data_IF_343925328781
#
_entry.id   IF_343925328781
#
_cell.length_a   1.000
_cell.length_b   1.000
_cell.length_c   1.000
_cell.angle_alpha   90.00
_cell.angle_beta   90.00
_cell.angle_gamma   90.00
#
_symmetry.space_group_name_H-M   'P 1'
#
loop_
_entity.id
_entity.type
_entity.pdbx_description
1 polymer ?
#
# COMPACT_ATOMS: atom_id res chain seq x y z
N UNK A 1 -10.61 -14.15 -29.68
CA UNK A 1 -9.47 -13.50 -29.61
C UNK A 1 -9.84 -12.49 -28.23
N UNK A 2 -9.06 -13.41 -27.26
CA UNK A 2 -9.35 -12.71 -25.61
C UNK A 2 -8.29 -12.09 -25.42
N UNK A 3 -8.29 -11.06 -25.55
CA UNK A 3 -6.67 -9.85 -25.72
C UNK A 3 -6.47 -10.12 -24.15
N UNK A 4 -5.78 -10.88 -23.62
CA UNK A 4 -4.76 -10.24 -22.24
C UNK A 4 -4.10 -9.59 -21.94
N UNK A 5 -4.74 -8.37 -22.06
CA UNK A 5 -3.48 -7.54 -21.63
C UNK A 5 -3.35 -7.45 -20.09
N UNK A 6 -1.97 -8.41 -19.97
CA UNK A 6 -1.30 -8.21 -19.14
C UNK A 6 -0.31 -7.16 -18.78
N UNK A 7 -0.86 -6.24 -18.47
CA UNK A 7 -0.44 -4.69 -17.27
C UNK A 7 0.37 -5.53 -15.85
N UNK A 8 0.98 -6.08 -15.84
CA UNK A 8 1.68 -6.52 -15.26
C UNK A 8 2.28 -4.91 -14.40
N UNK A 9 1.27 -4.44 -13.64
CA UNK A 9 1.51 -3.51 -13.02
C UNK A 9 2.72 -3.90 -12.23
N UNK A 10 4.05 -3.41 -12.52
CA UNK A 10 5.31 -3.37 -11.00
C UNK A 10 4.68 -3.31 -9.99
N UNK A 11 5.30 -3.98 -8.80
CA UNK A 11 4.26 -3.90 -7.76
C UNK A 11 5.58 -2.69 -7.11
N UNK A 12 6.49 -2.27 -7.49
CA UNK A 12 7.59 -1.18 -7.02
C UNK A 12 7.73 -0.38 -8.26
N UNK A 13 8.15 1.06 -7.22
CA UNK A 13 8.11 2.02 -8.40
C UNK A 13 9.93 2.74 -7.39
N UNK A 14 10.62 2.65 -8.71
CA UNK A 14 12.17 3.38 -8.44
C UNK A 14 11.88 4.77 -7.78
N UNK A 15 12.79 5.25 -7.37
CA UNK A 15 13.30 6.97 -6.92
C UNK A 15 12.95 7.95 -7.37
N UNK A 16 13.58 7.79 -8.95
CA UNK A 16 13.56 8.94 -10.36
C UNK A 16 12.20 9.31 -10.73
N UNK A 17 11.23 7.93 -10.71
CA UNK A 17 9.83 7.91 -11.04
C UNK A 17 9.09 8.68 -9.82
N UNK A 18 9.42 8.23 -8.88
CA UNK A 18 8.75 9.04 -7.65
C UNK A 18 9.08 10.68 -7.42
N UNK A 19 10.38 10.83 -7.70
CA UNK A 19 10.59 12.53 -8.05
C UNK A 19 10.36 13.44 -8.57
N UNK A 20 9.86 12.46 -9.98
CA UNK A 20 9.66 13.20 -11.19
C UNK A 20 7.85 13.53 -10.65
N UNK A 21 7.67 12.92 -10.51
CA UNK A 21 5.81 12.64 -9.71
C UNK A 21 5.88 13.52 -8.44
N UNK A 22 6.81 14.04 -7.63
CA UNK A 22 6.11 14.18 -6.11
C UNK A 22 5.39 15.57 -5.76
N UNK A 23 5.26 16.18 -6.82
CA UNK A 23 4.06 17.27 -6.99
C UNK A 23 3.00 17.29 -7.49
N UNK A 24 2.84 16.40 -8.20
CA UNK A 24 1.68 16.08 -8.72
C UNK A 24 0.43 15.41 -8.13
N UNK A 25 -0.76 16.44 -8.57
CA UNK A 25 -1.95 15.91 -7.53
C UNK A 25 -2.66 14.88 -7.97
N UNK A 26 -2.38 13.82 -8.98
CA UNK A 26 -2.68 12.45 -9.30
C UNK A 26 -2.22 11.81 -8.67
N UNK A 27 -1.06 11.87 -7.96
CA UNK A 27 -0.04 10.66 -7.00
C UNK A 27 -0.18 11.13 -5.84
N UNK A 28 -0.24 10.29 -5.05
CA UNK A 28 -0.69 10.19 -3.75
C UNK A 28 0.54 9.15 -2.81
N UNK A 29 1.50 9.84 -2.43
CA UNK A 29 2.71 9.15 -1.54
C UNK A 29 1.87 8.83 0.40
N UNK A 30 2.30 7.43 0.59
CA UNK A 30 1.53 7.39 1.97
C UNK A 30 2.89 6.99 2.22
N UNK A 31 3.23 7.16 3.81
CA UNK A 31 3.90 7.33 4.65
C UNK A 31 3.34 6.32 6.05
N UNK A 32 3.71 4.73 6.31
CA UNK A 32 2.90 3.99 7.08
C UNK A 32 3.92 4.18 8.39
N UNK A 33 4.58 4.67 8.66
CA UNK A 33 5.87 4.77 9.72
C UNK A 33 4.63 5.45 10.53
N UNK A 34 5.30 5.26 12.19
CA UNK A 34 4.39 6.22 13.66
C UNK A 34 4.10 7.58 13.07
N UNK A 35 3.69 8.06 13.60
CA UNK A 35 3.04 9.93 13.59
C UNK A 35 4.25 10.42 13.81
N UNK A 36 4.94 9.67 15.07
CA UNK A 36 5.83 10.33 15.43
C UNK A 36 6.87 10.64 14.54
N UNK A 37 7.47 9.43 14.06
CA UNK A 37 8.50 9.46 13.30
C UNK A 37 8.77 10.46 11.86
N UNK A 38 6.57 10.37 11.25
CA UNK A 38 6.41 10.99 10.21
C UNK A 38 6.37 12.72 10.32
N UNK A 39 6.26 12.94 11.48
CA UNK A 39 6.06 14.41 11.95
C UNK A 39 7.84 14.91 12.18
N UNK A 40 8.79 14.22 12.16
CA UNK A 40 10.40 14.50 12.36
C UNK A 40 10.63 14.59 11.03
N UNK A 41 10.23 14.36 9.80
CA UNK A 41 10.48 14.36 8.22
C UNK A 41 9.97 13.05 7.74
N UNK A 42 9.06 13.36 6.18
CA UNK A 42 8.83 12.46 5.57
C UNK A 42 9.05 13.14 4.29
N UNK A 43 9.13 12.25 3.09
CA UNK A 43 8.86 12.17 1.58
C UNK A 43 7.91 13.40 1.34
N UNK A 44 8.33 14.79 0.72
CA UNK A 44 7.55 15.75 0.59
C UNK A 44 6.18 15.59 -0.27
N UNK A 45 5.21 15.98 0.44
CA UNK A 45 3.71 15.73 -0.04
C UNK A 45 3.57 14.10 0.31
N UNK A 46 4.10 13.88 1.06
CA UNK A 46 3.39 11.94 1.46
C UNK A 46 2.40 12.58 2.95
N UNK A 47 0.93 11.79 2.52
CA UNK A 47 0.34 11.76 3.88
C UNK A 47 0.70 10.60 5.06
N UNK A 48 0.91 10.95 6.20
CA UNK A 48 0.82 9.57 7.18
C UNK A 48 -0.23 8.84 7.31
N UNK A 49 -0.20 7.39 7.36
CA UNK A 49 -0.77 6.24 7.90
C UNK A 49 -0.51 5.34 8.29
N UNK A 50 -0.03 5.47 9.94
CA UNK A 50 -0.01 4.43 10.56
C UNK A 50 -0.73 3.32 10.32
N UNK A 51 -0.35 2.14 10.49
CA UNK A 51 -1.18 0.59 10.09
C UNK A 51 -2.04 0.68 10.91
N UNK A 52 -1.51 0.79 12.22
CA UNK A 52 -2.56 1.00 13.50
C UNK A 52 -3.68 1.42 13.37
N UNK A 53 -3.67 2.54 12.38
CA UNK A 53 -4.90 3.19 11.72
C UNK A 53 -5.73 2.72 10.76
N UNK A 54 -5.34 1.77 9.60
CA UNK A 54 -5.46 1.02 9.00
C UNK A 54 -6.22 -0.27 9.48
N UNK A 55 -5.69 -0.75 10.81
CA UNK A 55 -6.18 -1.94 10.89
C UNK A 55 -7.76 -1.70 11.76
N UNK A 56 -7.66 -0.29 12.28
CA UNK A 56 -8.94 -0.06 13.26
C UNK A 56 -10.20 0.00 12.28
N UNK A 57 -10.15 0.48 11.29
CA UNK A 57 -11.31 0.26 10.25
C UNK A 57 -11.84 -1.36 10.15
N UNK A 58 -13.26 -1.20 10.56
CA UNK A 58 -14.11 -2.95 10.94
C UNK A 58 -14.71 -3.04 9.66
N UNK A 59 -14.87 -2.02 8.30
CA UNK A 59 -15.32 -2.60 7.16
C UNK A 59 -15.09 -2.24 5.89
N UNK A 60 -15.12 -2.76 4.75
CA UNK A 60 -14.36 -2.36 3.77
C UNK A 60 -14.62 -1.07 3.76
N UNK A 61 -16.27 -0.14 3.55
CA UNK A 61 -16.71 0.85 3.53
C UNK A 61 -16.01 1.85 4.07
N UNK A 62 -15.70 1.47 5.62
CA UNK A 62 -14.60 2.29 6.92
C UNK A 62 -13.44 2.55 6.08
N UNK A 63 -12.90 1.70 5.85
CA UNK A 63 -11.38 1.75 4.55
C UNK A 63 -11.50 2.47 4.05
N UNK A 64 -12.82 2.34 3.01
CA UNK A 64 -12.58 3.78 1.22
C UNK A 64 -12.60 4.89 2.01
N UNK A 65 -13.89 4.86 3.13
CA UNK A 65 -14.01 6.22 3.53
C UNK A 65 -12.21 7.11 4.40
N UNK A 66 -11.44 5.87 5.10
CA UNK A 66 -10.22 6.22 5.43
C UNK A 66 -9.60 7.23 4.01
N UNK A 67 -9.48 6.33 3.24
CA UNK A 67 -8.32 6.41 1.82
C UNK A 67 -9.27 7.83 1.00
N UNK A 68 -10.50 8.47 0.91
CA UNK A 68 -10.78 9.56 0.62
C UNK A 68 -10.72 10.21 0.92
N UNK A 69 -10.89 10.58 2.19
CA UNK A 69 -10.12 11.54 3.09
C UNK A 69 -8.52 11.76 2.88
N UNK A 70 -7.49 10.99 2.71
CA UNK A 70 -6.70 11.22 2.26
C UNK A 70 -6.01 11.41 0.55
N UNK A 71 -7.17 11.90 0.21
CA UNK A 71 -7.24 12.06 -1.18
C UNK A 71 -7.21 11.11 -2.45
N UNK A 72 -7.55 9.89 -2.21
CA UNK A 72 -7.44 8.72 -3.21
C UNK A 72 -8.79 8.63 -3.76
N UNK A 73 -8.64 8.40 -4.88
CA UNK A 73 -9.87 8.55 -5.31
C UNK A 73 -9.62 7.21 -6.24
N UNK A 74 -10.55 6.65 -7.25
CA UNK A 74 -10.53 5.76 -7.99
C UNK A 74 -9.14 5.63 -9.05
N UNK A 75 -8.79 7.05 -9.74
CA UNK A 75 -7.76 7.38 -10.94
C UNK A 75 -6.67 7.65 -10.11
N UNK A 76 -6.16 7.82 -8.99
CA UNK A 76 -5.28 8.12 -8.19
C UNK A 76 -3.98 7.07 -8.17
N UNK A 77 -2.68 7.82 -8.37
CA UNK A 77 -1.72 6.55 -8.76
C UNK A 77 -1.23 6.93 -7.05
N UNK A 78 -0.95 5.73 -6.22
CA UNK A 78 -0.83 5.30 -4.61
C UNK A 78 0.92 4.88 -4.52
N UNK A 79 1.09 5.52 -4.22
CA UNK A 79 2.91 5.20 -3.79
C UNK A 79 2.96 4.80 -2.58
N UNK A 80 3.18 3.98 -1.67
CA UNK A 80 3.74 3.24 -0.52
C UNK A 80 4.51 3.41 0.40
N UNK A 81 5.60 3.70 1.51
CA UNK A 81 6.32 3.17 1.57
C UNK A 81 6.30 3.21 3.49
N UNK A 82 7.82 2.96 3.70
CA UNK A 82 7.84 2.83 5.10
C UNK A 82 9.43 2.70 5.54
N UNK A 83 10.18 2.39 6.80
CA UNK A 83 11.29 2.01 7.25
C UNK A 83 11.72 0.64 7.12
N UNK A 84 10.97 -0.49 7.17
CA UNK A 84 10.50 -2.00 7.05
C UNK A 84 11.08 -2.63 5.96
N UNK A 85 11.53 -2.21 4.74
CA UNK A 85 11.60 -2.52 3.10
C UNK A 85 10.31 -3.12 3.02
N UNK A 86 9.33 -2.60 2.68
CA UNK A 86 8.00 -2.74 2.75
C UNK A 86 7.06 -3.43 3.30
N UNK A 87 7.47 -4.02 4.47
CA UNK A 87 6.64 -5.25 5.22
C UNK A 87 5.57 -4.14 5.61
N UNK A 88 5.13 -3.37 6.22
CA UNK A 88 4.19 -2.44 6.39
C UNK A 88 3.49 -1.46 5.33
N UNK A 89 4.05 -1.52 4.61
CA UNK A 89 3.71 -0.57 2.76
C UNK A 89 2.92 -2.21 2.56
N UNK A 90 3.32 -2.86 2.31
CA UNK A 90 2.72 -3.78 1.23
C UNK A 90 1.42 -4.08 1.84
N UNK A 91 1.10 -4.03 3.45
CA UNK A 91 -0.41 -4.62 4.23
C UNK A 91 -0.81 -3.27 3.25
N UNK A 92 -1.08 -1.93 3.61
CA UNK A 92 -1.72 -0.84 2.91
C UNK A 92 -1.92 -1.12 1.36
N UNK A 93 -1.22 -1.38 0.83
CA UNK A 93 -0.96 -1.94 -0.79
C UNK A 93 -2.10 -3.01 -1.23
N UNK A 94 -1.46 -4.32 -0.09
CA UNK A 94 -3.07 -5.02 -0.34
C UNK A 94 -4.25 -4.76 0.54
N UNK A 95 -4.39 -3.54 1.02
CA UNK A 95 -5.98 -3.09 1.42
C UNK A 95 -6.53 -3.12 -0.13
N UNK A 96 -5.74 -1.20 -0.48
CA UNK A 96 -6.15 -1.08 -1.60
C UNK A 96 -6.78 -2.17 -2.81
N UNK A 97 -5.70 -2.89 -2.73
CA UNK A 97 -6.02 -3.90 -4.50
C UNK A 97 -7.29 -4.47 -4.23
N UNK A 98 -7.57 -5.02 -2.30
CA UNK A 98 -8.52 -5.45 -1.96
C UNK A 98 -10.08 -4.76 -2.10
N UNK A 99 -9.74 -3.52 -1.54
CA UNK A 99 -10.83 -2.59 -1.85
C UNK A 99 -11.04 -2.32 -3.65
N UNK A 100 -10.29 -2.49 -4.24
CA UNK A 100 -10.57 -2.22 -6.00
C UNK A 100 -9.53 -1.20 -6.36
N UNK A 101 -8.65 -0.57 -5.63
CA UNK A 101 -7.76 0.14 -6.37
C UNK A 101 -6.39 -0.43 -7.00
N UNK A 102 -6.26 -0.09 -8.33
CA UNK A 102 -5.25 -0.61 -9.16
C UNK A 102 -3.96 -0.05 -8.99
N UNK A 103 -3.96 1.39 -8.60
CA UNK A 103 -2.87 2.04 -9.06
C UNK A 103 -1.72 2.32 -7.97
N UNK A 104 -1.30 0.79 -7.49
CA UNK A 104 -0.72 0.83 -6.21
C UNK A 104 0.63 0.63 -6.28
N UNK A 105 1.63 1.01 -5.72
CA UNK A 105 2.98 0.77 -5.88
C UNK A 105 3.77 1.17 -4.31
N UNK A 106 4.63 0.09 -4.17
CA UNK A 106 5.84 0.44 -3.40
C UNK A 106 7.07 0.98 -3.68
N UNK A 107 7.29 2.05 -2.87
CA UNK A 107 8.62 2.26 -3.28
C UNK A 107 9.51 1.68 -2.88
N UNK A 108 10.80 1.28 -3.88
CA UNK A 108 11.94 0.54 -3.58
C UNK A 108 12.79 0.42 -2.75
N UNK A 109 12.55 2.07 -2.25
CA UNK A 109 13.73 2.39 -1.02
C UNK A 109 13.03 2.44 0.41
N UNK A 110 13.66 2.35 1.91
CA UNK A 110 12.88 2.69 2.67
C UNK A 110 12.86 4.17 3.05
N UNK A 111 12.52 4.93 3.54
CA UNK A 111 12.60 6.58 4.18
C UNK A 111 14.17 6.74 4.97
N UNK A 112 14.72 5.68 5.55
CA UNK A 112 15.95 5.99 5.74
C UNK A 112 16.96 5.89 4.73
N UNK A 113 16.97 4.95 3.27
CA UNK A 113 17.77 5.47 2.20
C UNK A 113 17.14 6.43 1.68
N UNK A 114 16.12 6.96 1.08
CA UNK A 114 15.67 7.99 0.40
C UNK A 114 16.74 9.17 0.84
N UNK A 115 16.81 9.54 2.53
CA UNK A 115 17.72 10.49 3.45
C UNK A 115 19.12 10.19 3.08
N UNK A 116 19.43 9.14 3.15
CA UNK A 116 20.98 8.61 3.15
C UNK A 116 21.95 9.27 1.54
N UNK A 117 20.89 8.86 0.81
CA UNK A 117 21.17 9.15 -0.64
C UNK A 117 21.04 11.05 -1.14
N UNK A 118 20.90 11.61 0.39
CA UNK A 118 20.88 12.91 0.04
C UNK A 118 19.41 13.83 -0.61
N UNK A 119 18.21 13.27 -0.72
CA UNK A 119 16.98 13.40 -1.52
C UNK A 119 16.51 14.70 -0.33
N UNK A 120 15.39 15.26 -0.97
CA UNK A 120 14.80 16.02 0.04
C UNK A 120 13.66 15.71 0.99
N UNK A 121 13.48 16.25 1.95
CA UNK A 121 12.44 15.76 3.22
C UNK A 121 11.46 17.12 3.31
N UNK A 122 10.56 16.51 4.05
CA UNK A 122 9.60 18.13 4.66
C UNK A 122 9.29 17.52 6.09
N UNK A 123 8.78 18.22 6.76
CA UNK A 123 7.75 18.18 8.10
C UNK A 123 6.35 19.35 8.11
N UNK A 124 6.47 18.95 6.84
CA UNK A 124 4.75 19.97 6.61
C UNK A 124 3.93 19.25 5.80
N UNK A 125 2.92 19.12 6.46
CA UNK A 125 1.84 18.08 6.57
C UNK A 125 0.99 18.73 5.25
N UNK A 126 0.98 17.92 3.92
CA UNK A 126 0.08 18.06 2.63
C UNK A 126 -1.27 18.82 3.10
N UNK A 127 -1.34 19.64 2.15
CA UNK A 127 -3.19 19.97 2.13
C UNK A 127 -3.79 18.96 1.05
N UNK A 128 -4.30 18.38 1.49
CA UNK A 128 -5.45 17.14 1.00
C UNK A 128 -6.78 17.27 0.97
N UNK A 129 -7.09 17.44 -0.64
CA UNK A 129 -8.81 17.86 -0.72
C UNK A 129 -8.97 16.32 -0.69
N UNK A 130 -10.20 15.86 -0.04
CA UNK A 130 -10.82 14.06 -0.02
C UNK A 130 -11.54 14.21 -1.74
N UNK A 131 -11.21 12.78 -2.00
CA UNK A 131 -11.36 11.73 -3.73
C UNK A 131 -12.37 11.29 -3.42
N UNK A 132 -13.02 10.67 -4.51
CA UNK A 132 -14.36 9.46 -4.67
C UNK A 132 -13.65 8.21 -4.95
N UNK A 133 -13.71 7.23 -3.98
CA UNK A 133 -12.85 5.84 -4.40
C UNK A 133 -14.24 4.88 -4.54
N UNK A 134 -14.68 4.36 -5.94
CA UNK A 134 -15.42 3.31 -6.08
C UNK A 134 -15.48 2.10 -4.91
N UNK A 135 -16.20 1.54 -4.02
CA UNK A 135 -15.70 0.26 -3.44
C UNK A 135 -15.89 -1.15 -4.93
N UNK A 136 -15.01 -1.80 -4.67
CA UNK A 136 -15.14 -3.31 -5.57
C UNK A 136 -14.23 -4.22 -5.32
N UNK A 137 -14.88 -4.61 -4.30
CA UNK A 137 -14.07 -5.49 -3.42
C UNK A 137 -13.18 -6.70 -4.44
N UNK A 138 -12.21 -6.89 -4.53
CA UNK A 138 -11.30 -7.80 -5.43
C UNK A 138 -10.68 -9.08 -4.19
N UNK A 139 -12.17 -10.32 -4.84
CA UNK A 139 -12.17 -11.24 -3.25
C UNK A 139 -11.00 -12.28 -3.48
N UNK A 140 -10.82 -12.20 -5.26
CA UNK A 140 -9.49 -13.24 -5.63
C UNK A 140 -8.02 -13.14 -4.98
N UNK A 141 -7.69 -12.32 -4.66
CA UNK A 141 -6.87 -11.97 -3.98
C UNK A 141 -6.73 -12.39 -2.31
N UNK A 142 -7.53 -12.82 -1.72
CA UNK A 142 -8.17 -13.31 -0.02
C UNK A 142 -8.22 -14.39 0.05
N UNK A 143 -7.01 -15.57 0.67
CA UNK A 143 -7.75 -17.28 1.03
C UNK A 143 -8.66 -16.86 2.23
N UNK A 144 -9.87 -17.42 2.01
CA UNK A 144 -10.22 -17.65 3.59
C UNK A 144 -9.95 -18.75 4.58
N UNK A 145 -10.65 -19.38 5.59
CA UNK A 145 -10.18 -20.86 6.58
C UNK A 145 -10.74 -21.52 5.73
N UNK A 146 -12.26 -21.70 5.01
CA UNK A 146 -12.94 -22.18 4.51
C UNK A 146 -12.57 -22.76 2.77
N UNK A 147 -11.71 -21.75 2.27
CA UNK A 147 -11.42 -21.97 0.69
C UNK A 147 -9.69 -22.28 1.40
N UNK A 148 -8.76 -22.56 2.26
CA UNK A 148 -7.53 -23.26 2.23
C UNK A 148 -8.24 -24.50 2.52
N UNK A 149 -8.97 -25.13 3.32
CA UNK A 149 -9.70 -26.34 4.20
C UNK A 149 -9.90 -27.23 3.04
N UNK A 150 -10.69 -26.22 1.88
CA UNK A 150 -11.06 -27.22 0.27
C UNK A 150 -10.08 -27.42 -0.23
N UNK A 151 -9.05 -26.66 -0.06
CA UNK A 151 -7.80 -26.68 -1.68
C UNK A 151 -6.73 -27.64 -0.99
N UNK A 152 -6.56 -28.23 0.58
CA UNK A 152 -5.56 -28.50 1.54
C UNK A 152 -4.95 -30.02 0.68
N UNK A 153 -6.19 -30.28 -0.19
CA UNK A 153 -5.67 -31.61 -0.61
C UNK A 153 -5.82 -31.50 -2.27
N UNK A 154 -5.82 -30.25 -2.69
CA UNK A 154 -5.72 -30.04 -3.95
C UNK A 154 -4.17 -30.30 -5.28
N UNK A 155 -3.48 -31.29 -5.73
CA UNK A 155 -2.78 -30.64 -5.85
C UNK A 155 -2.02 -29.86 -7.07
N UNK A 156 -2.68 -28.93 -7.21
CA UNK A 156 -2.30 -27.80 -7.64
C UNK A 156 -2.34 -26.35 -7.11
N UNK A 157 -3.28 -26.76 -5.31
CA UNK A 157 -2.57 -25.41 -4.57
C UNK A 157 -1.48 -26.12 -3.77
N UNK A 158 -0.48 -24.66 -3.54
CA UNK A 158 0.40 -25.17 -3.01
C UNK A 158 -0.06 -23.75 -1.26
N UNK A 159 0.07 -24.55 -0.49
CA UNK A 159 0.29 -23.58 1.27
C UNK A 159 1.75 -22.52 1.44
N UNK A 160 2.39 -21.38 1.38
CA UNK A 160 2.93 -21.22 1.73
C UNK A 160 3.14 -20.50 2.70
N UNK A 161 4.13 -20.79 3.84
CA UNK A 161 4.19 -19.98 5.62
C UNK A 161 5.43 -18.99 5.13
N UNK A 162 5.22 -17.91 5.23
CA UNK A 162 6.94 -17.40 4.98
C UNK A 162 7.23 -16.71 6.41
N UNK A 163 6.65 -17.18 7.61
CA UNK A 163 6.94 -16.93 8.89
C UNK A 163 8.54 -17.30 9.43
N UNK A 164 8.84 -17.09 10.25
CA UNK A 164 10.51 -17.49 11.15
C UNK A 164 10.08 -18.85 11.14
N UNK A 165 10.59 -19.95 11.26
CA UNK A 165 10.52 -21.29 11.06
C UNK A 165 10.25 -21.73 12.92
N UNK A 166 10.08 -20.85 13.56
CA UNK A 166 10.00 -20.84 15.00
C UNK A 166 8.71 -20.85 15.18
N UNK A 167 8.24 -19.88 14.14
CA UNK A 167 6.33 -19.02 14.35
C UNK A 167 5.60 -20.34 13.79
N UNK A 168 6.28 -20.79 12.95
CA UNK A 168 5.54 -22.14 11.81
C UNK A 168 5.35 -23.51 12.54
N UNK A 169 6.62 -23.51 13.74
CA UNK A 169 6.59 -24.71 14.46
C UNK A 169 5.70 -24.98 15.56
N UNK A 170 5.00 -23.84 15.83
CA UNK A 170 3.88 -23.56 17.39
C UNK A 170 2.43 -23.67 16.44
#
# INVERSE_FOLDING_TARGET
MCSLSNEITHPTIDVDAVRAKINDDSVRLIDVRREEEYNQGHIPNAVNLPLASLLSGDSPESVVKLFEEMGIGDSTEVVVYDDTFGALASRVAWTLQYIGHKNVALLEVTYLQWKEIGLKTSTEKPNIKPAKHSLNLNSDIMATAEYLESAKEKDNVVLIDNRERLNFLE
#
